data_IF_824415061048
#
_entry.id   IF_824415061048
#
_cell.length_a   1.000
_cell.length_b   1.000
_cell.length_c   1.000
_cell.angle_alpha   90.00
_cell.angle_beta   90.00
_cell.angle_gamma   90.00
#
_symmetry.space_group_name_H-M   'P 1'
#
loop_
_entity.id
_entity.type
_entity.pdbx_description
1 polymer ?
#
# COMPACT_ATOMS: atom_id res chain seq x y z
N UNK A 1 17.05 5.08 7.50
CA UNK A 1 16.65 4.25 6.10
C UNK A 1 15.39 4.14 6.78
N UNK A 2 14.82 3.57 7.84
CA UNK A 2 13.34 3.25 7.81
C UNK A 2 12.10 4.54 8.23
N UNK A 3 13.06 5.30 8.94
CA UNK A 3 12.22 6.76 9.17
C UNK A 3 11.97 7.46 7.62
N UNK A 4 13.30 7.36 6.72
CA UNK A 4 13.13 8.36 5.55
C UNK A 4 12.35 7.68 4.81
N UNK A 5 12.02 6.49 4.62
CA UNK A 5 10.44 5.85 3.71
C UNK A 5 9.32 6.38 5.01
N UNK A 6 9.16 6.21 5.87
CA UNK A 6 8.24 7.13 6.79
C UNK A 6 7.70 8.28 6.55
N UNK A 7 9.10 9.08 6.11
CA UNK A 7 8.42 10.91 6.36
C UNK A 7 7.87 11.43 4.20
N UNK A 8 8.82 10.27 3.91
CA UNK A 8 7.96 9.86 2.30
C UNK A 8 7.01 9.37 2.22
N UNK A 9 6.27 8.34 3.18
CA UNK A 9 4.92 7.82 3.29
C UNK A 9 3.82 9.01 3.49
N UNK A 10 4.31 9.91 4.59
CA UNK A 10 3.65 11.30 5.37
C UNK A 10 3.51 12.03 3.76
N UNK A 11 4.78 12.37 3.24
CA UNK A 11 4.78 13.64 2.09
C UNK A 11 3.76 13.23 1.10
N UNK A 12 4.22 11.62 0.66
CA UNK A 12 3.27 10.81 -0.87
C UNK A 12 1.47 11.05 -0.23
N UNK A 13 1.63 10.57 1.10
CA UNK A 13 -0.02 10.81 1.55
C UNK A 13 -0.75 12.10 1.38
N UNK A 14 -0.13 13.43 1.21
CA UNK A 14 -0.72 14.33 0.89
C UNK A 14 -1.04 14.85 -0.80
N UNK A 15 -0.10 13.77 -1.52
CA UNK A 15 0.27 14.18 -2.93
C UNK A 15 -1.27 13.06 -3.24
N UNK A 16 -2.61 13.66 -2.91
CA UNK A 16 -3.46 12.74 -3.71
C UNK A 16 -4.10 13.43 -4.85
N UNK A 17 -4.23 12.62 -5.99
CA UNK A 17 -4.85 13.36 -7.63
C UNK A 17 -5.98 12.80 -7.06
N UNK A 18 -7.27 13.74 -6.83
CA UNK A 18 -8.26 13.97 -7.17
C UNK A 18 -8.80 13.87 -8.04
N UNK A 19 -9.01 12.43 -8.94
CA UNK A 19 -9.73 12.49 -10.40
C UNK A 19 -11.18 12.88 -10.51
N UNK A 20 -11.93 12.03 -9.40
CA UNK A 20 -13.74 12.81 -9.31
C UNK A 20 -13.68 12.26 -7.81
N UNK A 21 -14.79 13.60 -7.08
CA UNK A 21 -15.17 13.54 -5.69
C UNK A 21 -15.10 11.99 -5.08
N UNK A 22 -15.52 10.93 -5.59
CA UNK A 22 -15.54 9.92 -5.11
C UNK A 22 -14.14 8.87 -5.43
N UNK A 23 -13.15 9.40 -6.43
CA UNK A 23 -12.27 8.44 -7.07
C UNK A 23 -10.87 9.63 -6.51
N UNK A 24 -10.24 9.32 -5.57
CA UNK A 24 -9.00 9.59 -4.83
C UNK A 24 -7.67 8.86 -5.38
N UNK A 25 -6.82 9.04 -6.15
CA UNK A 25 -5.58 8.02 -6.32
C UNK A 25 -4.64 8.72 -5.26
N UNK A 26 -4.26 7.60 -4.52
CA UNK A 26 -3.29 7.99 -3.15
C UNK A 26 -2.08 7.33 -3.33
N UNK A 27 -1.23 7.92 -3.43
CA UNK A 27 0.37 7.61 -3.50
C UNK A 27 0.92 6.92 -2.13
N UNK A 28 -0.05 6.90 -1.48
CA UNK A 28 0.70 6.50 0.21
C UNK A 28 0.85 4.83 0.39
N UNK A 29 0.18 3.82 -0.68
CA UNK A 29 0.43 2.78 -0.55
C UNK A 29 2.14 2.51 -1.03
N UNK A 30 2.68 3.23 -1.52
CA UNK A 30 4.01 3.08 -2.50
C UNK A 30 5.03 2.53 -1.69
N UNK A 31 5.21 3.85 -0.62
CA UNK A 31 6.68 3.75 0.42
C UNK A 31 6.52 2.85 1.09
N UNK A 32 4.96 2.27 1.36
CA UNK A 32 4.93 0.93 2.91
C UNK A 32 5.37 -0.28 1.70
N UNK A 33 4.96 0.00 0.39
CA UNK A 33 5.01 -1.23 -0.26
C UNK A 33 6.68 -1.35 -0.70
N UNK A 34 7.14 -0.12 -0.70
CA UNK A 34 9.13 -0.65 -0.77
C UNK A 34 9.63 -1.02 0.59
N UNK A 35 9.41 -0.40 1.89
CA UNK A 35 9.44 -0.85 2.92
C UNK A 35 9.16 -2.39 3.25
N UNK A 36 8.44 -2.59 2.38
CA UNK A 36 7.73 -3.86 2.64
C UNK A 36 8.79 -5.55 1.72
N UNK A 37 9.11 -4.96 0.93
CA UNK A 37 10.07 -5.31 -0.34
C UNK A 37 11.56 -5.26 0.36
N UNK A 38 11.84 -3.88 1.19
CA UNK A 38 13.12 -4.28 1.74
C UNK A 38 13.86 -4.20 3.05
N UNK A 39 12.77 -4.02 3.90
CA UNK A 39 12.74 -4.63 5.26
C UNK A 39 12.13 -5.71 5.87
N UNK A 40 11.35 -5.92 4.95
CA UNK A 40 10.44 -7.52 5.57
C UNK A 40 9.13 -6.62 6.25
N UNK A 41 7.86 -7.54 6.97
CA UNK A 41 6.58 -7.58 7.11
C UNK A 41 6.09 -6.46 8.63
N UNK A 42 7.32 -6.94 9.31
CA UNK A 42 7.81 -6.25 10.65
C UNK A 42 7.89 -4.78 10.26
N UNK A 43 8.90 -4.45 9.28
CA UNK A 43 9.23 -2.87 9.42
C UNK A 43 7.90 -2.28 8.77
N UNK A 44 7.56 -2.78 7.69
CA UNK A 44 5.98 -2.43 7.09
C UNK A 44 4.95 -2.49 7.77
N UNK A 45 4.39 -3.31 8.64
CA UNK A 45 3.37 -3.00 9.42
C UNK A 45 3.38 -1.96 10.24
N UNK A 46 4.94 -1.74 11.40
CA UNK A 46 5.41 -0.02 11.56
C UNK A 46 5.25 1.22 10.92
N UNK A 47 5.68 0.82 9.27
CA UNK A 47 5.56 2.42 9.27
C UNK A 47 3.94 2.75 8.12
N UNK A 48 2.92 1.30 8.53
CA UNK A 48 1.34 1.74 7.95
C UNK A 48 1.44 1.98 9.55
N UNK A 49 1.31 1.38 10.61
CA UNK A 49 0.93 1.66 11.84
C UNK A 49 1.31 3.17 12.28
N UNK A 50 1.77 3.45 12.04
CA UNK A 50 2.67 4.78 12.29
C UNK A 50 2.30 5.85 11.26
N UNK A 51 2.05 5.60 10.22
CA UNK A 51 2.25 6.47 9.26
C UNK A 51 0.42 7.04 9.54
N UNK A 52 -0.28 6.34 9.64
CA UNK A 52 -1.76 6.53 10.15
C UNK A 52 -2.05 7.82 10.67
N UNK A 53 -1.66 7.54 12.05
CA UNK A 53 -1.85 8.97 12.75
C UNK A 53 -0.77 9.73 12.55
N UNK A 54 0.43 9.91 12.23
CA UNK A 54 1.29 10.76 12.04
C UNK A 54 0.65 11.85 10.68
N UNK A 55 -0.38 11.47 9.37
CA UNK A 55 -1.07 12.05 8.51
C UNK A 55 -1.79 12.61 9.18
N UNK A 56 -2.72 11.54 10.25
CA UNK A 56 -3.75 12.71 10.71
C UNK A 56 -3.45 14.03 11.38
N UNK A 57 -2.21 13.61 12.14
CA UNK A 57 -1.82 15.09 12.98
C UNK A 57 -1.58 15.92 12.04
N UNK A 58 -0.70 15.80 10.84
CA UNK A 58 -0.93 16.81 9.93
C UNK A 58 -1.40 17.59 9.14
N UNK A 59 -2.45 16.61 8.39
CA UNK A 59 -3.61 16.97 8.06
C UNK A 59 -4.79 16.27 8.47
N UNK A 60 -5.76 17.08 9.63
CA UNK A 60 -6.73 16.38 9.90
C UNK A 60 -8.29 16.37 8.79
N UNK A 61 -8.29 14.99 7.82
CA UNK A 61 -9.49 14.83 7.20
C UNK A 61 -10.04 14.03 7.73
N UNK A 62 -10.91 14.29 8.45
CA UNK A 62 -12.32 13.88 9.11
C UNK A 62 -11.98 13.34 10.50
N UNK A 63 -12.47 12.21 11.23
CA UNK A 63 -12.83 11.33 12.65
C UNK A 63 -11.34 10.48 12.08
N UNK A 64 -10.71 10.68 13.58
CA UNK A 64 -9.74 9.38 13.64
C UNK A 64 -10.31 8.83 14.38
N UNK A 65 -10.08 7.46 13.94
CA UNK A 65 -10.65 5.87 13.53
C UNK A 65 -9.78 5.29 14.04
N UNK A 66 -8.88 4.65 15.40
CA UNK A 66 -7.96 3.38 15.47
C UNK A 66 -8.07 2.07 14.93
N UNK A 67 -9.58 2.05 14.31
CA UNK A 67 -9.33 1.10 13.06
C UNK A 67 -8.70 1.29 12.14
N UNK A 68 -8.64 2.65 11.61
CA UNK A 68 -7.78 2.56 10.06
C UNK A 68 -6.52 2.71 10.29
N UNK A 69 -6.25 3.25 11.60
CA UNK A 69 -5.34 2.52 11.70
C UNK A 69 -4.45 1.36 11.65
N UNK A 70 -5.31 0.59 12.49
CA UNK A 70 -5.18 -1.02 12.31
C UNK A 70 -5.24 -1.88 10.95
N UNK A 71 -6.18 -1.08 9.92
CA UNK A 71 -5.99 -1.43 8.44
C UNK A 71 -4.91 -0.91 7.41
N UNK A 72 -4.08 -0.18 8.08
CA UNK A 72 -3.05 0.74 7.52
C UNK A 72 -1.67 -0.19 7.84
N UNK A 73 -1.75 -0.09 9.38
CA UNK A 73 -1.39 -1.58 9.42
C UNK A 73 -1.02 -3.38 9.05
N UNK A 74 -1.80 -3.63 8.78
CA UNK A 74 -2.08 -4.96 7.86
C UNK A 74 -1.82 -4.77 6.62
N UNK A 75 -2.23 -3.48 5.60
CA UNK A 75 -1.84 -3.31 4.37
C UNK A 75 -0.10 -3.17 4.43
N UNK A 76 0.67 -3.21 5.66
CA UNK A 76 2.00 -3.04 5.46
C UNK A 76 2.46 -4.28 5.96
N UNK A 77 1.32 -4.90 6.73
CA UNK A 77 1.82 -6.57 6.88
C UNK A 77 2.05 -7.47 5.64
N UNK A 78 0.53 -7.55 4.91
CA UNK A 78 0.17 -8.39 3.86
C UNK A 78 1.49 -7.57 2.50
N UNK A 79 1.74 -6.96 2.54
CA UNK A 79 2.95 -6.05 1.42
C UNK A 79 4.15 -6.64 1.77
N UNK A 80 4.04 -6.62 3.21
CA UNK A 80 5.74 -7.04 3.56
C UNK A 80 5.56 -8.79 3.68
N UNK A 81 5.00 -9.18 3.76
CA UNK A 81 4.73 -10.52 3.70
C UNK A 81 4.99 -11.40 2.45
N UNK A 82 4.06 -10.58 1.24
CA UNK A 82 4.28 -11.51 0.07
C UNK A 82 5.37 -10.29 -1.01
N UNK A 83 5.86 -9.64 -0.81
CA UNK A 83 6.80 -8.60 -1.35
C UNK A 83 8.39 -8.99 -0.70
N UNK A 84 8.50 -9.41 0.55
CA UNK A 84 9.58 -9.84 1.33
C UNK A 84 10.77 -10.82 -0.38
N UNK A 85 11.85 -10.31 -0.02
CA UNK A 85 12.82 -10.60 -0.53
C UNK A 85 12.70 -10.82 -1.96
N UNK A 86 11.27 -10.19 -2.49
CA UNK A 86 11.39 -10.15 -4.20
C UNK A 86 12.47 -9.08 -4.96
N UNK A 87 13.38 -8.61 -4.27
CA UNK A 87 14.35 -7.71 -5.13
C UNK A 87 14.64 -8.78 -6.52
N UNK A 88 15.20 -10.13 -5.48
CA UNK A 88 16.22 -10.94 -6.93
C UNK A 88 15.41 -11.31 -7.69
N UNK A 89 13.86 -11.27 -7.83
CA UNK A 89 12.70 -11.53 -9.00
C UNK A 89 12.94 -10.99 -10.47
N UNK A 90 13.04 -9.47 -9.83
CA UNK A 90 13.18 -8.39 -11.29
C UNK A 90 14.58 -8.49 -11.99
N UNK A 91 15.69 -9.36 -11.84
CA UNK A 91 16.51 -9.87 -12.72
C UNK A 91 15.98 -10.07 -14.50
N UNK A 92 17.04 -9.74 -15.34
CA UNK A 92 16.16 -9.67 -16.35
C UNK A 92 16.08 -11.24 -17.06
N UNK A 93 15.59 -12.01 -16.25
CA UNK A 93 14.98 -13.64 -16.76
C UNK A 93 13.65 -13.25 -16.68
N UNK A 94 13.40 -13.67 -17.75
CA UNK A 94 12.14 -13.75 -18.51
C UNK A 94 10.80 -14.56 -17.76
N UNK A 95 11.04 -15.66 -16.74
CA UNK A 95 10.62 -16.40 -15.80
C UNK A 95 10.28 -15.80 -14.70
N UNK A 96 11.24 -15.28 -14.08
CA UNK A 96 11.32 -14.51 -12.64
C UNK A 96 10.37 -13.07 -12.76
N UNK A 97 10.38 -12.27 -13.75
CA UNK A 97 9.49 -11.39 -13.95
C UNK A 97 7.91 -11.84 -13.81
N UNK A 98 7.75 -12.81 -14.20
CA UNK A 98 5.97 -13.20 -14.14
C UNK A 98 5.78 -13.95 -13.15
N UNK A 99 6.73 -13.93 -12.16
CA UNK A 99 6.60 -14.45 -10.62
C UNK A 99 6.32 -13.24 -10.10
N UNK A 100 7.15 -12.25 -10.31
CA UNK A 100 6.75 -11.00 -9.53
C UNK A 100 5.75 -10.18 -9.71
N UNK A 101 5.43 -10.43 -10.91
CA UNK A 101 3.86 -9.76 -11.30
C UNK A 101 3.14 -10.60 -11.00
N UNK A 102 3.18 -11.68 -11.21
CA UNK A 102 1.90 -12.56 -10.31
C UNK A 102 2.05 -12.07 -8.47
N UNK A 103 2.75 -12.07 -7.79
CA UNK A 103 3.17 -11.79 -6.65
C UNK A 103 2.75 -10.32 -5.84
N UNK A 104 2.94 -8.91 -6.73
CA UNK A 104 2.17 -8.03 -6.72
C UNK A 104 0.35 -7.78 -7.20
N UNK A 105 0.12 -8.92 -8.51
CA UNK A 105 -0.88 -8.35 -8.53
C UNK A 105 -1.99 -9.30 -6.87
N UNK A 106 -1.56 -10.34 -6.44
CA UNK A 106 -2.07 -11.23 -5.56
C UNK A 106 -1.60 -10.54 -3.37
N UNK A 107 -0.94 -9.80 -3.57
CA UNK A 107 -0.63 -8.85 -3.00
C UNK A 107 -1.72 -7.86 -3.05
N UNK A 108 -1.82 -7.58 -4.10
CA UNK A 108 -2.65 -5.81 -4.25
C UNK A 108 -4.03 -6.42 -4.44
N UNK A 109 -4.69 -7.62 -5.00
CA UNK A 109 -5.69 -7.93 -4.63
C UNK A 109 -6.11 -8.55 -2.90
N UNK A 110 -5.53 -9.28 -2.43
CA UNK A 110 -5.47 -9.31 -1.16
C UNK A 110 -5.43 -8.37 -0.13
N UNK A 111 -5.28 -6.97 -0.39
CA UNK A 111 -5.18 -5.76 0.26
C UNK A 111 -6.45 -5.23 -0.20
N UNK A 112 -6.72 -4.98 -1.35
CA UNK A 112 -8.29 -4.98 -1.84
C UNK A 112 -9.61 -5.26 -1.61
N UNK A 113 -9.31 -6.30 -1.26
CA UNK A 113 -10.21 -7.35 -0.79
C UNK A 113 -10.62 -7.17 0.66
N UNK A 114 -9.46 -7.52 1.52
CA UNK A 114 -9.71 -7.70 2.97
C UNK A 114 -9.48 -6.11 3.19
N UNK A 115 -8.80 -5.37 2.73
CA UNK A 115 -8.20 -3.95 3.98
C UNK A 115 -9.72 -3.25 3.30
N UNK A 116 -9.17 -2.69 1.84
CA UNK A 116 -10.43 -1.52 1.12
C UNK A 116 -12.08 -1.86 1.02
N UNK A 117 -11.95 -3.49 1.40
CA UNK A 117 -13.29 -3.90 1.04
C UNK A 117 -14.00 -4.15 2.38
N UNK A 118 -13.64 -5.10 3.04
CA UNK A 118 -13.67 -5.37 4.04
C UNK A 118 -13.55 -4.32 5.47
N UNK A 119 -12.40 -4.30 5.77
CA UNK A 119 -12.41 -3.38 7.10
C UNK A 119 -12.46 -2.33 7.18
N UNK A 120 -12.29 -1.40 5.85
CA UNK A 120 -12.77 0.29 5.48
C UNK A 120 -14.59 0.07 5.80
N UNK A 121 -14.94 -0.94 5.19
CA UNK A 121 -16.66 -1.00 5.19
C UNK A 121 -17.42 -1.22 6.33
N UNK A 122 -16.36 -1.98 7.12
CA UNK A 122 -16.59 -1.88 8.81
C UNK A 122 -16.60 -0.76 9.72
N UNK A 123 -15.41 -0.40 9.43
CA UNK A 123 -15.42 1.29 10.13
C UNK A 123 -16.15 2.22 9.69
N UNK A 124 -16.79 2.59 8.48
CA UNK A 124 -17.57 3.31 7.97
C UNK A 124 -18.51 2.73 8.43
N UNK A 125 -19.23 1.83 8.62
CA UNK A 125 -20.85 1.46 8.96
C UNK A 125 -20.58 1.58 10.46
N UNK A 126 -19.65 0.96 11.12
CA UNK A 126 -19.24 1.51 12.86
C UNK A 126 -19.61 2.99 12.94
N UNK A 127 -19.10 4.26 12.19
CA UNK A 127 -18.59 5.44 12.52
C UNK A 127 -20.06 6.13 12.41
N UNK A 128 -20.44 5.84 10.55
CA UNK A 128 -21.26 6.47 10.41
C UNK A 128 -22.75 5.90 10.42
N UNK A 129 -23.22 4.52 11.49
CA UNK A 129 -24.36 3.85 11.54
C UNK A 129 -24.64 3.59 10.25
N UNK A 130 -24.43 4.15 8.96
CA UNK A 130 -24.85 3.48 7.96
C UNK A 130 -24.82 1.99 7.19
N UNK A 131 -25.66 1.48 6.76
CA UNK A 131 -25.85 -0.65 6.29
C UNK A 131 -24.63 -0.55 5.47
N UNK A 132 -24.17 -1.88 5.71
CA UNK A 132 -22.83 -2.20 5.02
C UNK A 132 -23.53 -2.49 3.60
N UNK A 133 -24.50 -2.76 3.27
CA UNK A 133 -25.21 -3.43 1.89
C UNK A 133 -25.37 -2.11 0.36
N UNK A 134 -25.19 -0.73 1.17
CA UNK A 134 -25.58 0.52 0.56
C UNK A 134 -24.05 0.60 0.12
N UNK A 135 -23.14 0.70 1.30
CA UNK A 135 -21.69 1.41 0.95
C UNK A 135 -20.34 0.24 -0.10
N UNK A 136 -20.85 -0.52 0.26
CA UNK A 136 -20.66 -1.63 -0.69
C UNK A 136 -20.35 -1.72 -1.64
N UNK A 137 -21.76 -1.66 -2.45
CA UNK A 137 -21.15 -1.49 -4.28
C UNK A 137 -20.54 -0.56 -4.73
N UNK A 138 -20.70 0.82 -4.09
CA UNK A 138 -20.10 1.85 -4.59
C UNK A 138 -18.62 1.74 -4.36
N UNK A 139 -18.19 1.19 -2.89
CA UNK A 139 -16.59 1.15 -2.86
C UNK A 139 -15.96 -0.32 -3.52
N UNK A 140 -16.81 -0.89 -4.14
CA UNK A 140 -16.26 -2.34 -4.85
C UNK A 140 -16.16 -1.63 -6.36
N UNK A 141 -16.91 -0.77 -6.92
CA UNK A 141 -16.93 -0.05 -8.04
C UNK A 141 -15.54 0.64 -7.90
N UNK A 142 -15.36 1.35 -7.17
CA UNK A 142 -14.08 2.05 -6.58
C UNK A 142 -12.75 1.91 -6.60
N UNK A 143 -12.62 0.39 -5.53
CA UNK A 143 -12.03 -0.08 -5.55
C UNK A 143 -11.08 -0.70 -6.76
N UNK A 144 -12.26 -1.81 -7.40
CA UNK A 144 -12.19 -2.27 -8.90
C UNK A 144 -11.50 -1.26 -9.60
N UNK A 145 -12.00 0.12 -9.88
CA UNK A 145 -11.22 0.68 -10.62
C UNK A 145 -9.73 1.25 -10.49
N UNK A 146 -9.26 1.34 -8.96
CA UNK A 146 -8.12 1.87 -8.29
C UNK A 146 -7.11 0.50 -8.50
N UNK A 147 -7.89 -0.60 -8.31
CA UNK A 147 -6.73 -1.68 -8.54
C UNK A 147 -5.76 -1.58 -9.35
N UNK A 148 -6.25 -1.62 -10.34
CA UNK A 148 -4.73 -1.98 -11.64
C UNK A 148 -4.01 -0.59 -11.63
N UNK A 149 -4.56 0.35 -11.15
CA UNK A 149 -3.84 1.95 -10.95
C UNK A 149 -2.49 1.67 -10.11
N UNK A 150 -3.18 0.78 -9.20
CA UNK A 150 -2.05 1.61 -8.08
C UNK A 150 -1.65 -0.31 -8.11
N UNK A 151 -2.11 -1.26 -8.50
CA UNK A 151 -0.73 -2.45 -8.73
C UNK A 151 0.09 -2.26 -9.77
N UNK A 152 -0.17 -1.36 -10.91
CA UNK A 152 1.03 -1.04 -12.05
C UNK A 152 1.75 -0.20 -11.28
N UNK A 153 1.36 0.98 -10.65
CA UNK A 153 2.24 2.03 -10.20
C UNK A 153 2.91 1.62 -8.97
N UNK A 154 2.30 0.15 -8.26
CA UNK A 154 3.71 -0.39 -7.20
C UNK A 154 4.63 -1.08 -7.65
N UNK A 155 4.53 -1.87 -8.72
CA UNK A 155 4.69 -3.22 -9.39
C UNK A 155 5.79 -1.88 -10.41
N UNK A 156 5.92 -0.77 -11.31
CA UNK A 156 6.50 0.15 -11.93
C UNK A 156 7.87 0.76 -10.52
N UNK A 157 7.60 0.90 -9.83
CA UNK A 157 8.01 1.51 -8.47
C UNK A 157 9.28 0.69 -7.98
N UNK A 158 9.02 -0.77 -7.49
CA UNK A 158 9.20 -2.18 -6.90
C UNK A 158 10.21 -2.15 -8.32
N UNK A 159 10.07 -2.78 -9.33
CA UNK A 159 10.74 -2.28 -10.31
C UNK A 159 11.93 -1.42 -10.52
N UNK A 160 11.91 -0.02 -10.50
CA UNK A 160 12.71 1.27 -10.44
C UNK A 160 14.00 0.62 -9.64
N UNK A 161 13.40 0.46 -8.19
CA UNK A 161 14.14 0.88 -6.66
C UNK A 161 14.91 -1.05 -7.11
N UNK A 162 14.32 -1.95 -7.53
CA UNK A 162 15.09 -3.00 -7.98
C UNK A 162 16.06 -3.20 -8.71
N UNK A 163 15.80 -2.39 -10.07
CA UNK A 163 16.82 -1.69 -10.97
C UNK A 163 18.06 -1.20 -10.20
N UNK A 164 17.74 -0.30 -9.14
CA UNK A 164 18.52 0.56 -8.83
C UNK A 164 19.28 0.07 -7.71
N UNK A 165 18.63 -0.82 -7.05
CA UNK A 165 19.89 -1.64 -6.38
C UNK A 165 20.57 -2.56 -6.82
N UNK A 166 20.13 -3.27 -7.78
CA UNK A 166 20.99 -3.96 -8.71
C UNK A 166 22.03 -3.85 -9.67
N UNK A 167 21.71 -2.31 -9.77
CA UNK A 167 23.18 -1.65 -10.49
C UNK A 167 24.14 -1.20 -8.95
N UNK A 168 23.75 -1.25 -7.96
CA UNK A 168 25.04 -1.40 -6.65
C UNK A 168 26.13 -2.18 -7.23
N UNK A 169 27.18 -1.97 -7.31
CA UNK A 169 28.33 -3.10 -7.13
C UNK A 169 28.22 -3.77 -6.01
N UNK A 170 28.48 -4.85 -5.32
CA UNK A 170 28.52 -5.47 -4.20
C UNK A 170 29.71 -5.60 -3.48
N UNK A 171 30.40 -4.28 -2.84
CA UNK A 171 31.50 -3.69 -2.39
C UNK A 171 30.98 -3.65 -0.68
N UNK A 172 29.71 -4.24 -0.42
CA UNK A 172 29.73 -3.83 1.16
C UNK A 172 29.02 -5.01 1.51
N UNK A 173 29.41 -6.07 1.33
CA UNK A 173 28.90 -7.36 2.67
C UNK A 173 29.47 -7.39 3.93
#
# INVERSE_FOLDING_TARGET
>A
MLSMLLACHVVLGFFQLQVTDFLRISFAALPIGVAGMLYGPTAALLLGALGDPIKYLVSPTGPFFPGFTLSAAVTGLLFGLLLYGMHQNFAPCRKKRAVAILRVAAAQLLNTLLVDLLLHTLWLSCLYGTPMAVLLPMRAVKCALMFPVEGVLLYLLLAAVARFLLSRPSTLR
#
